data_IF_190471425693
#
_entry.id   IF_190471425693
#
_cell.length_a   1.000
_cell.length_b   1.000
_cell.length_c   1.000
_cell.angle_alpha   90.00
_cell.angle_beta   90.00
_cell.angle_gamma   90.00
#
_symmetry.space_group_name_H-M   'P 1'
#
loop_
_entity.id
_entity.type
_entity.pdbx_description
1 polymer ?
#
# COMPACT_ATOMS: atom_id res chain seq x y z
N UNK A 1 5.87 -3.92 14.77
CA UNK A 1 6.60 -3.58 13.15
C UNK A 1 8.57 -3.19 13.34
N UNK A 2 8.84 -2.25 14.07
CA UNK A 2 9.90 -2.41 13.97
C UNK A 2 11.26 -3.72 14.12
N UNK A 3 10.80 -4.86 15.49
CA UNK A 3 11.10 -5.59 15.67
C UNK A 3 11.07 -6.81 14.44
N UNK A 4 9.63 -6.58 13.38
CA UNK A 4 9.48 -7.34 12.69
C UNK A 4 10.51 -6.64 10.93
N UNK A 5 11.31 -5.75 11.32
CA UNK A 5 12.23 -5.51 10.50
C UNK A 5 11.58 -4.56 9.63
N UNK A 6 10.82 -4.18 10.00
CA UNK A 6 9.66 -2.94 9.01
C UNK A 6 10.32 -1.14 9.39
N UNK A 7 10.89 -0.53 8.61
CA UNK A 7 11.78 0.72 8.88
C UNK A 7 11.16 1.78 8.58
N UNK A 8 10.10 1.85 7.60
CA UNK A 8 9.10 2.77 7.35
C UNK A 8 7.41 2.08 7.01
N UNK A 9 6.70 3.11 6.90
CA UNK A 9 5.46 2.80 7.09
C UNK A 9 4.72 3.77 6.05
N UNK A 10 3.10 3.88 5.69
CA UNK A 10 2.36 3.94 4.86
C UNK A 10 1.29 4.03 6.20
N UNK A 11 0.92 4.95 7.10
CA UNK A 11 -0.39 4.48 8.10
C UNK A 11 -1.37 5.31 7.50
N UNK A 12 -2.62 4.60 7.29
CA UNK A 12 -3.67 5.03 6.98
C UNK A 12 -4.04 5.18 8.17
N UNK A 13 -4.38 6.48 8.48
CA UNK A 13 -5.24 7.12 9.74
C UNK A 13 -6.49 7.66 9.72
N UNK A 14 -7.26 6.78 10.67
CA UNK A 14 -8.82 6.32 10.68
C UNK A 14 -9.51 8.10 11.25
N UNK A 15 -8.48 8.05 12.20
CA UNK A 15 -8.94 9.23 13.48
C UNK A 15 -8.70 10.79 13.32
N UNK A 16 -8.88 11.43 14.77
CA UNK A 16 -8.66 12.58 14.75
C UNK A 16 -6.67 13.50 14.59
N UNK A 17 -6.87 14.46 15.23
CA UNK A 17 -5.51 15.21 14.61
C UNK A 17 -4.67 14.55 16.50
N UNK A 18 -4.99 14.68 17.05
CA UNK A 18 -3.94 13.82 18.42
C UNK A 18 -4.24 12.26 18.40
N UNK A 19 -4.51 11.67 17.65
CA UNK A 19 -4.53 10.61 17.71
C UNK A 19 -3.49 10.29 16.21
N UNK A 20 -3.23 10.96 15.06
CA UNK A 20 -2.64 10.95 14.56
C UNK A 20 -1.02 11.62 14.71
N UNK A 21 -0.85 12.60 15.55
CA UNK A 21 0.76 12.87 16.34
C UNK A 21 0.94 12.24 17.27
N UNK A 22 0.00 11.27 18.36
CA UNK A 22 0.26 10.20 19.08
C UNK A 22 0.92 8.96 18.27
N UNK A 23 0.58 8.73 16.57
CA UNK A 23 0.85 7.80 15.80
C UNK A 23 2.88 7.93 15.54
N UNK A 24 2.58 9.52 15.07
CA UNK A 24 3.78 9.84 14.65
C UNK A 24 5.15 9.49 15.73
N UNK A 25 4.28 9.99 16.86
CA UNK A 25 5.60 10.24 18.24
C UNK A 25 5.84 9.13 18.38
N UNK A 26 4.91 8.08 18.36
CA UNK A 26 5.42 6.52 18.49
C UNK A 26 5.85 5.97 17.52
N UNK A 27 5.76 6.59 16.13
CA UNK A 27 6.73 5.43 15.06
C UNK A 27 8.03 6.28 15.63
N UNK A 28 8.47 7.75 15.57
CA UNK A 28 9.49 8.18 15.60
C UNK A 28 10.43 7.48 16.84
N UNK A 29 9.50 7.52 18.09
CA UNK A 29 10.35 6.71 19.40
C UNK A 29 10.80 5.41 18.87
N UNK A 30 10.02 4.44 18.10
CA UNK A 30 10.80 3.27 17.38
C UNK A 30 10.91 3.17 16.56
N UNK A 31 11.78 4.08 16.06
CA UNK A 31 12.74 4.50 15.28
C UNK A 31 11.97 3.72 13.95
N UNK A 32 10.83 4.41 13.43
CA UNK A 32 10.18 4.30 12.58
C UNK A 32 9.32 5.07 11.44
N UNK A 33 10.06 5.42 10.17
CA UNK A 33 9.73 6.36 9.27
C UNK A 33 8.51 6.62 8.94
N UNK A 34 7.39 7.20 9.46
CA UNK A 34 6.45 7.07 9.19
C UNK A 34 5.64 8.25 8.34
N UNK A 35 4.89 8.21 7.17
CA UNK A 35 4.20 9.28 6.18
C UNK A 35 2.61 8.60 6.54
N UNK A 36 1.96 9.72 7.23
CA UNK A 36 0.67 9.32 7.83
C UNK A 36 -0.26 9.89 6.64
N UNK A 37 -1.23 8.76 6.27
CA UNK A 37 -1.89 8.80 5.13
C UNK A 37 -3.50 8.87 5.87
N UNK A 38 -3.43 10.05 6.00
CA UNK A 38 -4.87 10.79 6.28
C UNK A 38 -6.03 10.29 5.46
N UNK A 39 -6.92 9.46 6.16
CA UNK A 39 -8.11 8.91 5.63
C UNK A 39 -9.41 9.38 5.09
N UNK A 40 -9.96 9.62 3.99
CA UNK A 40 -10.97 10.59 3.56
C UNK A 40 -12.15 9.56 3.79
N UNK A 41 -13.06 9.83 4.43
CA UNK A 41 -14.71 9.64 4.19
C UNK A 41 -15.75 10.53 4.08
N UNK A 42 -16.11 10.60 3.31
CA UNK A 42 -17.62 11.05 2.80
C UNK A 42 -18.66 10.60 3.22
N UNK A 43 -18.61 9.38 2.92
CA UNK A 43 -19.47 8.24 3.22
C UNK A 43 -18.96 7.03 3.43
N UNK A 44 -20.44 6.03 3.93
CA UNK A 44 -19.62 4.56 4.43
C UNK A 44 -18.71 4.03 5.63
N UNK A 45 -18.23 3.33 6.15
CA UNK A 45 -17.33 3.13 7.57
C UNK A 45 -17.94 3.70 8.91
N UNK A 46 -17.12 4.02 10.09
CA UNK A 46 -18.03 4.46 11.23
C UNK A 46 -17.95 5.83 11.17
N UNK A 47 -19.14 6.56 11.85
CA UNK A 47 -19.49 7.87 11.54
C UNK A 47 -18.02 8.41 12.26
N UNK A 48 -17.78 7.73 13.06
CA UNK A 48 -16.51 8.87 13.73
C UNK A 48 -15.36 9.10 12.86
N UNK A 49 -15.42 8.24 11.58
CA UNK A 49 -13.93 8.69 10.43
C UNK A 49 -14.82 9.47 9.58
N UNK A 50 -15.55 9.98 9.09
CA UNK A 50 -16.33 10.58 8.43
C UNK A 50 -15.91 11.98 8.56
N UNK A 51 -15.91 12.91 7.56
CA UNK A 51 -15.55 14.59 7.42
C UNK A 51 -16.72 15.18 7.37
N UNK A 52 -17.01 16.01 7.02
CA UNK A 52 -18.59 16.97 6.75
C UNK A 52 -18.23 17.82 5.31
N UNK A 53 -16.94 17.70 5.24
CA UNK A 53 -16.46 18.44 3.81
C UNK A 53 -15.13 18.16 3.55
N UNK A 54 -14.85 17.75 2.10
CA UNK A 54 -13.74 17.70 1.81
C UNK A 54 -13.17 19.06 2.48
N UNK A 55 -13.33 20.31 2.35
CA UNK A 55 -12.53 20.95 3.24
C UNK A 55 -11.86 20.98 4.76
N UNK A 56 -13.18 20.24 5.35
CA UNK A 56 -12.38 19.82 6.91
C UNK A 56 -11.44 18.61 7.29
N UNK A 57 -11.58 17.35 5.58
CA UNK A 57 -10.28 16.67 5.69
C UNK A 57 -9.00 17.53 4.98
N UNK A 58 -8.94 18.72 4.43
CA UNK A 58 -8.02 18.68 3.62
C UNK A 58 -7.58 19.84 4.70
N UNK A 59 -8.33 20.66 5.65
CA UNK A 59 -7.70 21.51 6.66
C UNK A 59 -7.75 20.92 7.73
N UNK A 60 -7.69 19.13 8.23
CA UNK A 60 -6.96 18.19 8.62
C UNK A 60 -5.41 18.22 8.49
N UNK A 61 -5.55 17.82 6.83
CA UNK A 61 -4.02 17.62 6.63
C UNK A 61 -3.13 18.44 6.37
N UNK A 62 -3.81 19.76 6.80
CA UNK A 62 -2.74 20.99 7.06
C UNK A 62 -2.00 21.14 8.40
N UNK A 63 -3.22 20.93 9.14
CA UNK A 63 -2.72 20.65 10.23
C UNK A 63 -1.80 20.06 11.01
N UNK A 64 -1.96 18.53 9.97
CA UNK A 64 -1.06 17.86 10.26
C UNK A 64 0.29 18.12 10.25
N UNK A 65 0.73 18.62 8.81
CA UNK A 65 1.67 19.19 7.98
C UNK A 65 2.12 20.38 8.97
N UNK A 66 1.57 21.52 9.52
CA UNK A 66 1.86 22.44 10.56
C UNK A 66 2.65 21.86 11.89
N UNK A 67 2.24 20.60 12.43
CA UNK A 67 2.56 20.43 13.18
C UNK A 67 3.63 19.49 13.00
N UNK A 68 4.31 19.62 11.51
CA UNK A 68 5.95 18.46 11.62
C UNK A 68 5.25 17.24 10.95
N UNK A 69 4.03 16.73 11.03
CA UNK A 69 4.06 15.49 10.23
C UNK A 69 3.79 15.39 8.85
N UNK A 70 4.76 14.08 8.29
CA UNK A 70 5.22 13.91 7.13
C UNK A 70 3.64 13.31 6.41
N UNK A 71 2.85 13.71 5.46
CA UNK A 71 1.57 13.72 5.29
C UNK A 71 1.63 12.69 3.63
N UNK A 72 0.54 12.35 3.68
CA UNK A 72 -0.07 11.47 2.63
C UNK A 72 -2.01 12.04 2.29
N UNK A 73 -2.06 11.96 1.23
CA UNK A 73 -3.51 11.91 1.00
C UNK A 73 -3.77 10.35 0.91
N UNK A 74 -5.58 9.80 1.82
CA UNK A 74 -5.64 8.46 1.22
C UNK A 74 -7.34 8.96 1.19
N UNK A 75 -8.20 9.49 0.16
CA UNK A 75 -9.26 8.81 -0.27
C UNK A 75 -9.84 7.53 0.47
N UNK A 76 -10.41 6.90 1.00
CA UNK A 76 -10.31 5.63 1.03
C UNK A 76 -10.64 4.40 -0.11
N UNK A 77 -11.23 4.87 -0.58
CA UNK A 77 -11.99 4.30 -1.82
C UNK A 77 -13.40 4.85 -2.48
N UNK A 78 -13.47 4.75 -3.68
CA UNK A 78 -14.49 4.82 -4.96
C UNK A 78 -15.83 4.86 -3.81
N UNK A 79 -16.11 3.72 -2.78
CA UNK A 79 -17.24 3.44 -2.06
C UNK A 79 -17.17 4.78 -1.19
N UNK A 80 -16.09 5.34 -0.22
CA UNK A 80 -16.11 6.11 0.91
C UNK A 80 -16.04 7.97 0.18
N UNK A 81 -15.96 7.72 -1.23
CA UNK A 81 -15.32 9.34 -1.72
C UNK A 81 -16.01 9.44 -2.79
N UNK A 82 -16.81 10.30 -3.21
CA UNK A 82 -17.85 10.78 -4.21
C UNK A 82 -17.01 11.26 -5.13
N UNK A 83 -17.24 10.89 -6.89
CA UNK A 83 -16.48 11.54 -7.63
C UNK A 83 -15.82 12.97 -7.29
N UNK A 84 -16.41 14.32 -6.87
CA UNK A 84 -16.23 15.01 -6.36
C UNK A 84 -15.28 15.34 -5.48
N UNK A 85 -15.54 14.72 -4.47
CA UNK A 85 -13.96 14.82 -3.24
C UNK A 85 -13.23 13.90 -3.98
N UNK A 86 -13.10 13.09 -4.90
CA UNK A 86 -11.91 12.41 -5.51
C UNK A 86 -11.18 13.57 -6.30
N UNK A 87 -12.02 14.26 -6.58
CA UNK A 87 -11.80 15.04 -8.23
C UNK A 87 -10.82 16.53 -7.25
N UNK A 88 -11.56 17.00 -6.23
CA UNK A 88 -10.61 18.03 -5.04
C UNK A 88 -9.24 17.35 -4.93
N UNK A 89 -9.70 16.03 -3.92
CA UNK A 89 -8.24 15.61 -3.34
C UNK A 89 -7.11 15.00 -4.18
N UNK A 90 -7.70 14.76 -5.61
CA UNK A 90 -6.31 14.52 -6.89
C UNK A 90 -5.91 15.51 -7.14
N UNK A 91 -6.79 16.87 -7.53
CA UNK A 91 -5.87 18.26 -7.40
C UNK A 91 -5.24 18.83 -6.55
N UNK A 92 -5.42 19.08 -5.50
CA UNK A 92 -4.64 18.92 -4.06
C UNK A 92 -3.81 18.00 -4.49
N UNK A 93 -3.53 16.65 -4.29
CA UNK A 93 -2.16 16.25 -4.24
C UNK A 93 -0.95 16.50 -5.41
N UNK A 94 -1.91 16.65 -6.53
CA UNK A 94 -0.58 17.07 -7.28
C UNK A 94 -0.20 18.76 -7.64
N UNK A 95 -0.99 19.20 -6.95
CA UNK A 95 -0.86 20.44 -6.92
C UNK A 95 0.35 20.70 -5.75
N UNK A 96 0.30 19.98 -4.45
CA UNK A 96 0.84 20.08 -3.40
C UNK A 96 2.48 18.75 -3.51
N UNK A 97 2.16 18.02 -4.40
CA UNK A 97 3.55 17.24 -4.44
C UNK A 97 2.98 16.10 -3.33
N UNK A 98 2.32 15.87 -3.11
CA UNK A 98 1.60 14.76 -2.21
C UNK A 98 1.55 13.16 -3.02
N UNK A 99 1.91 12.64 -1.99
CA UNK A 99 1.93 11.01 -2.37
C UNK A 99 -0.12 10.63 -1.83
N UNK A 100 -0.79 9.81 -2.75
CA UNK A 100 -2.27 9.80 -2.48
C UNK A 100 -2.09 8.28 -2.73
N UNK A 101 -2.74 7.79 -1.78
CA UNK A 101 -2.82 6.37 -1.60
C UNK A 101 -4.96 6.11 -1.65
N UNK A 102 -4.69 5.16 -2.34
CA UNK A 102 -6.39 4.57 -2.40
C UNK A 102 -6.95 3.09 -2.48
N UNK A 103 -7.81 2.55 -1.90
CA UNK A 103 -8.05 1.56 -1.76
C UNK A 103 -8.99 1.29 -3.34
N UNK A 104 -8.90 0.11 -4.03
CA UNK A 104 -9.61 0.20 -5.61
C UNK A 104 -9.92 -1.35 -6.02
N UNK A 105 -10.64 -1.50 -6.53
CA UNK A 105 -10.89 -2.92 -7.31
C UNK A 105 -10.34 -4.51 -6.09
N UNK A 106 -10.14 -3.73 -4.62
CA UNK A 106 -10.67 -5.17 -3.87
C UNK A 106 -11.91 -6.42 -3.71
N UNK A 107 -12.67 -6.06 -4.17
CA UNK A 107 -13.64 -6.76 -4.15
C UNK A 107 -14.61 -6.72 -5.22
N UNK A 108 -15.46 -8.04 -5.77
CA UNK A 108 -16.77 -7.67 -6.73
C UNK A 108 -17.47 -6.56 -6.38
N UNK A 109 -17.74 -6.71 -5.56
CA UNK A 109 -19.02 -5.89 -4.78
C UNK A 109 -18.73 -4.53 -5.34
N UNK A 110 -18.04 -3.74 -5.20
CA UNK A 110 -17.05 -2.47 -4.93
C UNK A 110 -17.35 -2.26 -6.69
N UNK A 111 -16.87 -2.99 -7.63
CA UNK A 111 -16.67 -2.51 -8.68
C UNK A 111 -18.15 -2.91 -9.30
N UNK A 112 -18.92 -3.93 -8.71
CA UNK A 112 -20.46 -3.58 -9.20
C UNK A 112 -21.10 -2.77 -8.59
N UNK A 113 -21.14 -1.82 -7.39
CA UNK A 113 -21.56 -0.60 -6.86
C UNK A 113 -20.95 0.78 -8.15
N UNK A 114 -19.73 0.47 -8.20
CA UNK A 114 -19.03 1.60 -8.99
C UNK A 114 -19.36 1.75 -10.35
N UNK A 115 -20.10 0.51 -11.22
CA UNK A 115 -20.52 0.23 -12.37
C UNK A 115 -22.15 0.97 -12.34
N UNK A 116 -22.59 0.88 -11.27
CA UNK A 116 -23.85 1.38 -11.17
C UNK A 116 -23.81 2.73 -10.72
N UNK A 117 -22.92 3.06 -10.05
CA UNK A 117 -23.42 4.77 -9.68
C UNK A 117 -22.47 5.36 -10.52
N UNK A 118 -21.67 5.22 -11.53
CA UNK A 118 -20.76 5.49 -12.19
C UNK A 118 -20.28 5.56 -13.71
N UNK A 119 -21.05 4.04 -14.23
CA UNK A 119 -20.77 3.44 -15.62
C UNK A 119 -19.58 3.07 -15.64
N UNK A 120 -18.38 3.55 -15.03
CA UNK A 120 -17.27 2.64 -15.03
C UNK A 120 -16.67 2.11 -14.00
N UNK A 121 -15.38 1.51 -14.06
CA UNK A 121 -14.86 0.85 -13.29
C UNK A 121 -14.03 1.73 -11.88
N UNK A 122 -13.30 1.46 -10.80
CA UNK A 122 -13.40 1.90 -9.97
C UNK A 122 -11.59 2.69 -10.48
N UNK A 123 -10.71 1.86 -10.66
CA UNK A 123 -9.49 2.69 -11.31
C UNK A 123 -9.79 3.77 -12.89
N UNK A 124 -10.86 3.47 -13.57
CA UNK A 124 -11.09 4.14 -14.79
C UNK A 124 -11.78 5.27 -13.67
N UNK A 125 -12.69 5.24 -12.82
CA UNK A 125 -13.25 6.82 -12.13
C UNK A 125 -12.48 6.96 -11.21
N UNK A 126 -10.86 6.43 -10.60
CA UNK A 126 -9.54 7.00 -10.31
C UNK A 126 -9.01 7.91 -11.59
N UNK A 127 -8.99 7.90 -12.30
CA UNK A 127 -8.12 8.32 -13.79
C UNK A 127 -9.08 9.72 -14.26
N UNK A 128 -10.09 9.50 -14.08
CA UNK A 128 -11.45 10.33 -14.32
C UNK A 128 -11.07 12.09 -13.71
N UNK A 129 -10.97 11.58 -12.35
CA UNK A 129 -10.79 12.21 -11.27
C UNK A 129 -9.58 12.99 -10.66
N UNK A 130 -8.87 12.50 -11.64
CA UNK A 130 -7.02 12.84 -11.59
C UNK A 130 -6.46 12.34 -10.11
N UNK A 131 -6.83 10.85 -10.05
CA UNK A 131 -6.31 10.55 -8.71
C UNK A 131 -4.87 9.80 -9.00
N UNK A 132 -5.09 9.30 -10.55
CA UNK A 132 -3.70 8.75 -10.82
C UNK A 132 -2.73 9.40 -11.51
N UNK A 133 -1.47 9.17 -11.37
CA UNK A 133 0.39 9.42 -11.41
C UNK A 133 1.22 8.76 -10.46
N UNK A 134 2.28 9.18 -11.13
CA UNK A 134 3.84 8.45 -10.53
C UNK A 134 3.66 8.60 -8.77
N UNK A 135 2.85 9.33 -8.30
CA UNK A 135 2.75 9.50 -6.86
C UNK A 135 1.26 8.89 -6.26
N UNK A 136 0.69 7.89 -6.99
CA UNK A 136 0.19 7.21 -6.73
C UNK A 136 -0.14 5.76 -6.46
N UNK A 137 -1.03 5.39 -4.93
CA UNK A 137 -0.55 3.90 -4.75
C UNK A 137 -1.98 3.87 -4.70
N UNK A 138 -1.96 2.48 -5.72
CA UNK A 138 -3.42 1.80 -5.62
C UNK A 138 -3.22 0.39 -4.85
N UNK A 139 -4.00 0.25 -3.49
CA UNK A 139 -3.90 -0.45 -2.81
C UNK A 139 -4.83 -1.95 -3.51
N UNK A 140 -4.71 -2.71 -3.37
CA UNK A 140 -5.10 -4.23 -4.10
C UNK A 140 -5.01 -4.65 -5.47
N UNK A 141 -6.03 -3.86 -5.86
CA UNK A 141 -6.31 -3.95 -7.15
C UNK A 141 -6.66 -5.52 -7.88
N UNK A 142 -6.77 -6.61 -6.98
CA UNK A 142 -7.59 -7.85 -6.99
C UNK A 142 -8.22 -7.77 -8.01
N UNK A 143 -9.01 -7.40 -8.40
CA UNK A 143 -9.99 -7.12 -9.18
C UNK A 143 -9.96 -6.79 -10.53
N UNK A 144 -8.97 -5.73 -10.69
CA UNK A 144 -8.35 -4.83 -11.84
C UNK A 144 -8.57 -5.68 -13.38
N UNK A 145 -9.15 -4.87 -14.04
CA UNK A 145 -9.44 -5.39 -15.17
C UNK A 145 -8.03 -5.28 -16.28
N UNK A 146 -7.97 -5.57 -17.66
CA UNK A 146 -6.83 -5.46 -18.39
C UNK A 146 -6.88 -3.54 -19.31
N UNK A 147 -7.89 -3.35 -18.66
CA UNK A 147 -8.04 -1.64 -19.39
C UNK A 147 -7.20 -0.58 -18.27
N UNK A 148 -7.90 -1.44 -16.65
CA UNK A 148 -7.44 -0.41 -15.85
C UNK A 148 -5.70 -0.71 -15.41
N UNK A 149 -5.19 -2.04 -15.95
CA UNK A 149 -3.87 -2.11 -15.50
C UNK A 149 -3.11 -0.87 -17.06
N UNK A 150 -3.97 -0.88 -17.83
CA UNK A 150 -2.94 -0.13 -18.49
C UNK A 150 -2.80 1.23 -18.04
N UNK A 151 -4.14 1.62 -17.46
CA UNK A 151 -4.36 3.33 -16.88
C UNK A 151 -3.33 3.44 -15.99
N UNK A 152 -3.39 1.92 -15.06
CA UNK A 152 -2.04 2.04 -13.81
C UNK A 152 -0.63 2.21 -14.36
N UNK A 153 -0.49 1.70 -15.60
CA UNK A 153 0.75 1.42 -16.05
C UNK A 153 1.16 2.64 -16.91
N UNK A 154 -0.09 3.42 -17.65
CA UNK A 154 0.45 5.00 -17.86
C UNK A 154 0.53 5.68 -17.27
N UNK A 155 0.08 5.83 -15.89
CA UNK A 155 0.22 6.91 -15.19
C UNK A 155 1.04 7.12 -14.25
N UNK A 156 1.88 5.72 -14.72
CA UNK A 156 2.96 5.19 -13.30
C UNK A 156 2.74 5.14 -12.07
N UNK A 157 2.03 4.37 -11.76
CA UNK A 157 1.13 4.75 -10.55
C UNK A 157 1.76 2.94 -9.74
N UNK A 158 1.38 3.16 -8.44
CA UNK A 158 1.94 1.99 -7.81
C UNK A 158 0.98 0.72 -7.39
N UNK A 159 1.42 -0.14 -7.14
CA UNK A 159 -0.08 -0.91 -7.25
C UNK A 159 0.83 -1.76 -5.33
N UNK A 160 -0.10 -1.29 -4.49
CA UNK A 160 0.32 -1.98 -3.38
C UNK A 160 -0.33 -3.66 -3.11
N UNK A 161 -0.09 -4.70 -3.12
CA UNK A 161 -0.78 -5.69 -2.66
C UNK A 161 -0.17 -5.98 -0.91
N UNK A 162 -1.37 -6.62 -0.39
CA UNK A 162 -1.72 -7.04 0.46
C UNK A 162 -2.04 -8.93 1.55
N UNK A 163 -1.14 -9.28 0.57
CA UNK A 163 -1.47 -10.48 0.38
C UNK A 163 -1.89 -11.51 1.73
N UNK A 164 -1.68 -10.92 2.59
CA UNK A 164 -1.92 -11.91 4.12
C UNK A 164 -3.41 -11.24 4.61
N UNK A 165 -4.00 -9.90 4.12
CA UNK A 165 -5.13 -9.55 4.49
C UNK A 165 -6.07 -10.08 3.53
N UNK A 166 -5.77 -10.51 2.09
CA UNK A 166 -6.69 -10.35 1.14
C UNK A 166 -6.97 -11.85 0.96
N UNK A 167 -5.90 -12.43 1.48
CA UNK A 167 -5.94 -13.94 1.72
C UNK A 167 -7.19 -14.09 3.49
N UNK A 168 -6.57 -13.40 3.99
CA UNK A 168 -7.99 -13.39 5.33
C UNK A 168 -9.26 -13.25 5.11
N UNK A 169 -9.62 -12.47 4.20
CA UNK A 169 -10.82 -11.98 3.54
C UNK A 169 -11.43 -12.37 2.29
N UNK A 170 -10.58 -13.54 1.56
CA UNK A 170 -11.33 -13.92 0.96
C UNK A 170 -11.17 -13.29 -0.44
N UNK A 171 -10.42 -12.09 -0.69
CA UNK A 171 -10.70 -11.21 -1.76
C UNK A 171 -10.16 -12.18 -3.57
N UNK A 172 -9.58 -13.11 -2.92
CA UNK A 172 -9.46 -13.63 -4.35
C UNK A 172 -7.82 -13.28 -5.24
N UNK A 173 -7.33 -13.81 -6.11
CA UNK A 173 -6.40 -13.58 -6.67
C UNK A 173 -5.80 -12.14 -6.91
N UNK A 174 -4.56 -11.62 -6.85
CA UNK A 174 -4.51 -10.09 -7.70
C UNK A 174 -4.45 -10.73 -9.24
N UNK A 175 -3.82 -9.92 -10.10
CA UNK A 175 -3.76 -10.18 -11.73
C UNK A 175 -2.51 -10.43 -11.84
N UNK A 176 -1.79 -10.78 -11.47
CA UNK A 176 -0.20 -10.97 -11.46
C UNK A 176 0.45 -10.75 -12.98
N UNK A 177 0.22 -11.63 -13.36
CA UNK A 177 0.92 -11.62 -14.78
C UNK A 177 0.87 -10.48 -15.24
N UNK A 178 -0.63 -9.79 -15.18
CA UNK A 178 -0.77 -8.60 -15.79
C UNK A 178 -0.17 -7.34 -15.02
N UNK A 179 0.36 -7.11 -13.99
CA UNK A 179 0.90 -6.62 -13.59
C UNK A 179 2.63 -6.53 -13.57
N UNK A 180 2.83 -7.60 -14.04
CA UNK A 180 4.59 -7.72 -14.17
C UNK A 180 4.11 -7.82 -15.80
N UNK A 181 3.82 -8.14 -16.23
CA UNK A 181 4.24 -7.45 -17.83
C UNK A 181 3.93 -6.33 -18.30
N UNK A 182 3.41 -5.19 -17.69
CA UNK A 182 3.22 -3.98 -17.55
C UNK A 182 4.19 -3.56 -16.97
N UNK A 183 5.08 -3.94 -16.15
CA UNK A 183 6.34 -3.39 -15.27
C UNK A 183 5.33 -2.56 -14.49
N UNK A 184 4.36 -2.74 -13.87
CA UNK A 184 3.94 -1.52 -13.01
C UNK A 184 4.83 -1.81 -11.43
N UNK A 185 4.88 -0.77 -10.90
CA UNK A 185 5.92 -1.04 -9.48
C UNK A 185 4.87 -1.22 -8.74
N UNK A 186 5.11 -2.59 -8.09
CA UNK A 186 4.87 -3.61 -6.52
C UNK A 186 5.32 -2.93 -5.14
N UNK A 187 4.32 -3.13 -4.71
CA UNK A 187 4.90 -2.85 -3.23
C UNK A 187 4.04 -3.78 -2.41
N UNK A 188 4.42 -3.64 -0.93
CA UNK A 188 3.63 -4.88 -0.05
C UNK A 188 3.07 -3.58 0.85
N UNK A 189 2.01 -4.30 1.70
CA UNK A 189 1.05 -3.50 2.80
C UNK A 189 0.58 -4.87 4.02
N UNK A 190 0.80 -4.66 4.99
CA UNK A 190 0.11 -5.16 6.26
C UNK A 190 -1.36 -4.99 6.20
N UNK A 191 -2.06 -4.06 5.29
CA UNK A 191 -3.43 -3.18 5.73
C UNK A 191 -4.18 -3.56 7.27
N UNK A 192 -4.86 -4.74 6.82
CA UNK A 192 -5.67 -5.21 8.54
C UNK A 192 -5.05 -5.58 9.29
N UNK A 193 -3.36 -5.72 9.68
CA UNK A 193 -2.52 -6.01 10.13
C UNK A 193 -2.99 -7.69 10.58
N UNK A 194 -3.45 -8.52 9.80
CA UNK A 194 -3.83 -10.12 10.30
C UNK A 194 -2.06 -10.28 10.94
N UNK A 195 -1.02 -9.67 10.32
CA UNK A 195 -0.12 -10.11 10.14
C UNK A 195 1.23 -9.11 10.31
N UNK A 196 2.06 -9.15 10.87
CA UNK A 196 3.46 -8.15 11.41
C UNK A 196 4.63 -8.89 10.26
N UNK A 197 4.59 -9.30 9.67
CA UNK A 197 5.52 -9.85 8.86
C UNK A 197 6.24 -9.49 7.40
N UNK A 198 7.09 -8.83 6.90
CA UNK A 198 7.22 -8.76 5.66
C UNK A 198 7.59 -9.53 4.88
N UNK A 199 8.34 -10.58 5.16
CA UNK A 199 9.41 -11.70 4.84
C UNK A 199 7.56 -12.72 4.09
N UNK A 200 6.53 -12.80 5.69
CA UNK A 200 5.72 -13.73 4.80
C UNK A 200 4.84 -13.05 4.01
N UNK A 201 4.11 -11.66 3.53
CA UNK A 201 3.91 -10.77 2.53
C UNK A 201 4.65 -11.37 1.58
N UNK A 202 6.09 -11.30 1.43
CA UNK A 202 6.79 -11.38 0.24
C UNK A 202 6.55 -13.06 -0.44
N UNK A 203 6.26 -13.63 0.67
CA UNK A 203 6.17 -15.37 0.53
C UNK A 203 4.95 -15.78 -0.14
N UNK A 204 4.11 -15.24 0.46
CA UNK A 204 2.71 -14.87 0.37
C UNK A 204 2.82 -14.39 -1.66
N UNK A 205 2.95 -13.31 -1.75
CA UNK A 205 3.02 -13.08 -3.22
C UNK A 205 3.97 -13.51 -4.04
N UNK A 206 4.66 -14.39 -3.41
CA UNK A 206 5.18 -14.91 -4.45
C UNK A 206 4.61 -16.30 -4.81
N UNK A 207 4.37 -16.99 -3.84
CA UNK A 207 3.55 -18.05 -3.58
C UNK A 207 2.10 -18.32 -4.45
N UNK A 208 1.70 -17.46 -4.19
CA UNK A 208 0.61 -16.62 -4.95
C UNK A 208 0.97 -16.97 -6.79
N UNK A 209 1.97 -16.02 -7.19
CA UNK A 209 2.01 -16.02 -8.08
C UNK A 209 2.47 -17.32 -8.99
N UNK A 210 3.21 -18.02 -8.10
CA UNK A 210 3.80 -19.55 -8.62
C UNK A 210 2.14 -19.91 -9.00
N UNK A 211 1.46 -20.33 -7.75
CA UNK A 211 0.23 -21.07 -7.68
C UNK A 211 -0.85 -20.84 -9.54
N UNK A 212 -0.78 -19.30 -9.39
CA UNK A 212 -1.55 -18.92 -10.95
C UNK A 212 -0.72 -19.17 -12.37
N UNK A 213 0.80 -19.32 -12.34
CA UNK A 213 1.16 -19.63 -13.47
C UNK A 213 1.70 -20.63 -13.63
N UNK A 214 1.61 -21.72 -12.59
CA UNK A 214 2.03 -23.02 -12.40
C UNK A 214 3.50 -23.08 -12.77
N UNK A 215 4.36 -22.52 -12.31
CA UNK A 215 5.93 -22.58 -12.63
C UNK A 215 6.35 -21.93 -11.47
N UNK A 216 7.44 -22.36 -10.98
CA UNK A 216 8.91 -21.52 -9.82
C UNK A 216 9.18 -20.21 -10.52
N UNK A 217 9.86 -18.89 -9.43
CA UNK A 217 10.48 -18.23 -9.74
C UNK A 217 9.73 -17.42 -11.19
N UNK A 218 8.57 -16.94 -10.76
CA UNK A 218 7.62 -15.76 -11.33
C UNK A 218 8.18 -14.16 -10.96
N UNK A 219 8.20 -14.23 -10.30
CA UNK A 219 9.01 -13.04 -9.32
C UNK A 219 10.51 -13.05 -9.35
N UNK A 220 10.98 -12.68 -9.93
CA UNK A 220 12.98 -12.64 -9.50
C UNK A 220 12.89 -12.20 -8.01
N UNK A 221 14.16 -12.88 -7.72
CA UNK A 221 14.40 -12.16 -5.79
C UNK A 221 14.82 -11.02 -5.92
N UNK A 222 15.13 -10.50 -6.57
CA UNK A 222 16.28 -9.10 -6.46
C UNK A 222 14.94 -7.72 -6.63
N UNK A 223 13.70 -8.57 -7.41
CA UNK A 223 12.00 -7.70 -7.82
C UNK A 223 11.41 -7.74 -6.39
N UNK A 224 11.66 -9.05 -5.82
CA UNK A 224 10.69 -9.43 -4.68
C UNK A 224 11.00 -8.31 -3.21
N UNK A 225 13.12 -8.57 -3.28
CA UNK A 225 13.60 -7.65 -2.22
C UNK A 225 13.38 -5.70 -2.61
N UNK A 226 13.25 -5.51 -3.64
CA UNK A 226 12.54 -4.70 -4.35
C UNK A 226 11.04 -4.06 -3.28
N UNK A 227 10.36 -4.77 -4.13
CA UNK A 227 9.19 -4.59 -3.65
C UNK A 227 8.72 -4.53 -2.04
N UNK A 228 9.51 -5.39 -1.11
CA UNK A 228 9.73 -4.94 -0.06
C UNK A 228 10.28 -4.04 1.09
N UNK A 229 10.99 -3.21 0.18
CA UNK A 229 11.88 -2.12 0.61
C UNK A 229 11.79 -1.00 -0.04
N UNK A 230 12.56 -0.59 -1.77
CA UNK A 230 13.08 0.57 -2.39
C UNK A 230 11.42 0.95 -2.94
N UNK A 231 10.52 0.09 -3.29
CA UNK A 231 9.45 -0.07 -4.06
C UNK A 231 8.72 0.75 -2.95
N UNK A 232 7.98 0.21 -1.96
CA UNK A 232 7.56 0.30 -1.08
C UNK A 232 7.98 2.09 -0.03
N UNK A 233 9.12 2.39 -0.09
CA UNK A 233 10.12 3.70 0.40
C UNK A 233 9.12 4.36 -1.71
N UNK A 234 9.83 4.46 -2.10
CA UNK A 234 9.03 5.29 -3.26
C UNK A 234 7.90 5.46 -3.63
N UNK A 235 6.53 4.64 -2.65
CA UNK A 235 5.50 4.95 -2.82
C UNK A 235 4.96 5.75 -1.74
N UNK A 236 5.82 6.02 -0.70
CA UNK A 236 5.64 6.92 0.65
C UNK A 236 6.08 8.34 0.20
N UNK A 237 6.84 8.12 -1.20
CA UNK A 237 7.81 9.75 -1.79
C UNK A 237 8.83 9.91 -0.57
N UNK A 238 9.69 8.46 -0.22
CA UNK A 238 10.99 8.96 0.58
C UNK A 238 12.08 8.41 -0.01
N UNK A 239 12.84 9.49 0.13
CA UNK A 239 13.99 9.33 0.07
C UNK A 239 15.18 8.50 0.57
N UNK A 240 14.81 7.81 1.38
CA UNK A 240 15.46 7.17 2.38
C UNK A 240 14.57 6.54 3.01
N UNK A 241 14.94 5.22 3.71
CA UNK A 241 13.80 4.69 4.59
C UNK A 241 14.37 3.90 5.66
N UNK A 242 16.02 4.19 6.06
CA UNK A 242 16.70 3.01 7.09
C UNK A 242 17.10 1.63 6.56
N UNK A 243 17.58 0.99 6.92
CA UNK A 243 18.62 -0.51 7.03
C UNK A 243 17.39 -1.48 7.96
N UNK A 244 17.98 -2.48 7.77
CA UNK A 244 17.29 -3.65 8.54
C UNK A 244 18.12 -4.37 8.66
N UNK A 245 19.05 -4.87 9.66
CA UNK A 245 19.96 -6.27 10.26
C UNK A 245 19.35 -7.30 10.47
N UNK A 246 20.22 -8.38 9.59
CA UNK A 246 19.84 -9.67 9.78
C UNK A 246 20.96 -10.51 10.91
N UNK A 247 19.92 -11.02 11.67
CA UNK A 247 20.84 -11.84 12.58
C UNK A 247 21.47 -13.36 11.15
N UNK A 248 22.50 -13.19 10.97
CA UNK A 248 22.99 -14.44 10.29
C UNK A 248 23.21 -15.48 11.32
N UNK A 249 23.67 -15.02 12.47
CA UNK A 249 23.86 -16.36 13.61
C UNK A 249 22.25 -17.05 13.87
N UNK A 250 20.87 -16.34 13.17
CA UNK A 250 19.94 -17.39 13.28
C UNK A 250 19.80 -18.74 12.82
N UNK A 251 19.29 -19.77 13.66
CA UNK A 251 19.24 -20.88 13.23
C UNK A 251 18.97 -21.71 12.07
N UNK A 252 17.58 -20.81 11.56
CA UNK A 252 17.52 -20.98 9.80
C UNK A 252 18.03 -20.40 8.57
N UNK A 253 19.26 -19.73 9.47
CA UNK A 253 20.44 -19.61 8.44
C UNK A 253 21.52 -20.55 8.74
N UNK A 254 21.48 -21.36 9.80
CA UNK A 254 22.68 -22.05 10.10
C UNK A 254 22.88 -23.24 8.88
N UNK A 255 24.59 -23.26 7.95
CA UNK A 255 25.08 -23.87 6.89
C UNK A 255 24.61 -23.01 5.69
N UNK A 256 23.53 -21.59 5.34
CA UNK A 256 23.17 -20.90 4.23
C UNK A 256 24.45 -20.35 4.15
N UNK A 257 25.16 -20.83 2.38
CA UNK A 257 25.77 -19.70 2.16
C UNK A 257 25.70 -18.38 2.15
N UNK A 258 26.85 -17.11 2.15
CA UNK A 258 26.34 -15.63 2.16
C UNK A 258 25.23 -15.39 0.71
N UNK A 259 25.76 -16.04 -0.45
CA UNK A 259 25.11 -15.62 -1.71
C UNK A 259 23.51 -16.35 -1.67
N UNK A 260 23.32 -17.39 -0.66
CA UNK A 260 21.77 -17.80 -0.91
C UNK A 260 21.05 -17.16 0.53
N UNK A 261 21.53 -16.26 0.94
CA UNK A 261 21.30 -15.54 2.42
C UNK A 261 19.60 -15.08 2.02
N UNK A 262 19.97 -14.31 1.01
CA UNK A 262 18.36 -13.37 0.96
C UNK A 262 17.51 -14.54 0.43
N UNK A 263 17.73 -15.29 -0.07
CA UNK A 263 16.65 -16.47 -0.59
C UNK A 263 16.21 -17.12 0.53
N UNK A 264 16.90 -17.57 1.55
CA UNK A 264 16.40 -18.17 2.75
C UNK A 264 15.76 -17.21 3.59
N UNK A 265 15.95 -15.86 3.93
CA UNK A 265 15.65 -14.76 4.27
C UNK A 265 13.67 -14.89 4.01
N UNK A 266 13.44 -14.42 2.29
CA UNK A 266 12.50 -14.70 1.94
C UNK A 266 11.70 -16.29 1.96
N UNK A 267 12.26 -17.04 1.75
CA UNK A 267 11.40 -18.57 1.57
C UNK A 267 11.51 -19.00 2.85
N UNK A 268 12.03 -18.62 3.87
CA UNK A 268 12.48 -20.19 4.93
C UNK A 268 12.49 -19.22 6.42
N UNK A 269 12.52 -18.16 6.70
CA UNK A 269 12.67 -16.93 7.96
C UNK A 269 11.56 -16.63 7.94
N UNK A 270 11.02 -16.32 9.47
CA UNK A 270 10.31 -15.73 9.73
C UNK A 270 10.29 -13.82 10.21
N UNK A 271 9.35 -12.88 10.42
CA UNK A 271 10.29 -11.79 10.79
C UNK A 271 11.37 -11.93 12.06
N UNK A 272 11.68 -12.83 13.06
CA UNK A 272 12.40 -13.04 14.23
C UNK A 272 13.79 -13.05 14.11
N UNK A 273 14.54 -12.79 12.62
CA UNK A 273 15.35 -13.28 11.83
C UNK A 273 16.11 -11.92 12.26
N UNK A 274 15.24 -10.57 12.11
CA UNK A 274 15.56 -9.59 12.41
C UNK A 274 15.90 -8.97 13.73
N UNK A 275 15.76 -9.64 14.71
CA UNK A 275 15.84 -9.50 16.75
C UNK A 275 17.46 -9.68 16.93
#
# INVERSE_FOLDING_TARGET
MRAAGYTAVGEFHYLGLPEALAAAEAAHAAGIEMVLLLAAYERGGLPRFRQASVREYLNGLERLREAGARVGLAPHSVRACSASWLTEIGHYATREGLVLHVHACEQPREIDECLAEHGVRPVELLARCGCLGPSTTVVHATHAGPAELDLLAEAGATVCLCPTTEANLGDGFPPLQGLLERRIRLAIGSDSNVRIDPLEELRELEGTARRQAGRREVIELEELLAIGSRNGAAALGLASWGDTEVNLAHPLLAGVAPADAPAALVFSCSADVFA
#
